data_IF_676924170020
#
_entry.id   IF_676924170020
#
_cell.length_a   1.000
_cell.length_b   1.000
_cell.length_c   1.000
_cell.angle_alpha   90.00
_cell.angle_beta   90.00
_cell.angle_gamma   90.00
#
_symmetry.space_group_name_H-M   'P 1'
#
loop_
_entity.id
_entity.type
_entity.pdbx_description
1 polymer ?
#
# COMPACT_ATOMS: atom_id res chain seq x y z
N UNK A 1 -0.57 25.67 -2.76
CA UNK A 1 -0.44 24.41 -2.26
C UNK A 1 1.00 23.91 -3.42
N UNK A 2 1.33 22.93 -2.71
CA UNK A 2 2.52 22.35 -3.80
C UNK A 2 1.70 21.02 -5.43
N UNK A 3 2.60 21.05 -6.00
CA UNK A 3 2.13 20.21 -7.26
C UNK A 3 1.31 18.97 -6.86
N UNK A 4 2.72 18.61 -5.89
CA UNK A 4 2.57 16.67 -5.49
C UNK A 4 1.48 16.20 -4.30
N UNK A 5 0.79 17.47 -3.72
CA UNK A 5 -0.24 17.73 -2.73
C UNK A 5 -1.45 17.35 -3.66
N UNK A 6 -1.44 18.34 -5.00
CA UNK A 6 -2.84 18.24 -5.30
C UNK A 6 -2.91 16.86 -5.82
N UNK A 7 -1.28 16.58 -7.12
CA UNK A 7 -1.77 15.06 -7.82
C UNK A 7 -2.29 14.22 -6.90
N UNK A 8 -1.55 13.95 -5.15
CA UNK A 8 -1.77 13.06 -4.79
C UNK A 8 -3.80 13.03 -4.37
N UNK A 9 -3.93 14.59 -4.31
CA UNK A 9 -5.48 14.86 -3.98
C UNK A 9 -6.45 13.95 -4.99
N UNK A 10 -5.95 14.39 -5.66
CA UNK A 10 -7.27 14.81 -7.18
C UNK A 10 -6.71 13.98 -8.36
N UNK A 11 -5.63 13.65 -8.50
CA UNK A 11 -5.91 12.64 -9.56
C UNK A 11 -6.37 11.38 -9.17
N UNK A 12 -6.48 10.88 -7.90
CA UNK A 12 -7.21 9.30 -7.90
C UNK A 12 -8.40 9.17 -8.16
N UNK A 13 -8.90 10.33 -8.02
CA UNK A 13 -10.53 10.56 -8.32
C UNK A 13 -10.85 10.72 -9.56
N UNK A 14 -9.76 11.00 -10.94
CA UNK A 14 -9.37 11.17 -12.13
C UNK A 14 -9.26 9.81 -12.89
N UNK A 15 -8.95 8.84 -12.30
CA UNK A 15 -8.08 7.35 -12.93
C UNK A 15 -7.05 7.07 -12.38
N UNK A 16 -6.26 8.53 -11.58
CA UNK A 16 -5.05 8.14 -11.13
C UNK A 16 -4.01 8.61 -12.47
N UNK A 17 -2.63 8.56 -11.55
CA UNK A 17 -1.32 8.71 -12.93
C UNK A 17 -1.44 8.21 -14.36
N UNK A 18 -1.48 9.19 -15.37
CA UNK A 18 -1.31 8.27 -16.68
C UNK A 18 -1.09 7.47 -16.68
N UNK A 19 -0.90 6.53 -17.57
CA UNK A 19 -0.27 5.53 -17.93
C UNK A 19 1.02 5.87 -19.42
N UNK A 20 1.86 5.29 -18.96
CA UNK A 20 3.14 5.94 -19.50
C UNK A 20 3.76 7.47 -19.75
N UNK A 21 2.80 7.87 -18.58
CA UNK A 21 3.70 9.72 -18.15
C UNK A 21 4.94 8.97 -17.31
N UNK A 22 5.91 9.62 -17.25
CA UNK A 22 7.27 9.68 -16.18
C UNK A 22 7.00 11.07 -15.23
N UNK A 23 7.01 12.29 -15.57
CA UNK A 23 6.33 13.36 -15.19
C UNK A 23 5.30 14.05 -15.50
N UNK A 24 5.32 15.46 -14.57
CA UNK A 24 3.91 15.95 -14.43
C UNK A 24 4.40 17.26 -13.90
N UNK A 25 4.21 18.24 -15.09
CA UNK A 25 4.66 20.14 -15.10
C UNK A 25 3.95 20.53 -14.83
N UNK A 26 3.86 21.68 -14.05
CA UNK A 26 2.93 22.81 -13.72
C UNK A 26 3.72 23.91 -14.15
N UNK A 27 3.16 24.41 -15.07
CA UNK A 27 3.40 26.18 -15.80
C UNK A 27 3.02 26.71 -14.91
N UNK A 28 3.73 28.12 -14.60
CA UNK A 28 3.13 29.17 -13.87
C UNK A 28 2.26 29.59 -14.71
N UNK A 29 2.91 30.00 -15.78
CA UNK A 29 1.99 31.17 -17.20
C UNK A 29 0.59 30.77 -17.32
N UNK A 30 0.26 29.78 -17.71
CA UNK A 30 -0.47 29.20 -18.32
C UNK A 30 -1.74 28.46 -17.02
N UNK A 31 -1.56 28.60 -15.74
CA UNK A 31 -2.84 27.80 -15.10
C UNK A 31 -2.93 26.19 -15.56
N UNK A 32 -1.84 25.16 -15.58
CA UNK A 32 -2.31 24.38 -16.75
C UNK A 32 -1.04 23.57 -15.93
N UNK A 33 -1.60 21.99 -16.37
CA UNK A 33 -0.28 20.89 -15.88
C UNK A 33 -0.34 20.17 -17.07
N UNK A 34 1.00 19.62 -17.22
CA UNK A 34 1.13 18.71 -18.41
C UNK A 34 1.62 17.44 -17.91
N UNK A 35 1.53 16.37 -18.46
CA UNK A 35 2.24 14.95 -18.51
C UNK A 35 3.02 14.57 -18.83
N UNK A 36 4.30 13.87 -19.22
CA UNK A 36 5.59 13.70 -20.24
C UNK A 36 5.92 12.28 -20.32
N UNK A 37 5.78 11.65 -21.23
CA UNK A 37 6.43 10.87 -21.61
C UNK A 37 7.96 10.29 -21.74
N UNK A 38 8.73 9.31 -21.69
CA UNK A 38 9.89 9.32 -21.27
C UNK A 38 10.70 9.95 -22.57
N UNK A 39 10.05 10.46 -23.65
CA UNK A 39 10.40 11.38 -24.70
C UNK A 39 9.87 12.73 -24.62
N UNK A 40 9.70 13.23 -23.60
CA UNK A 40 9.04 14.70 -23.81
C UNK A 40 7.41 14.72 -24.23
N UNK A 41 7.23 13.66 -24.62
CA UNK A 41 5.72 14.04 -25.55
C UNK A 41 4.59 13.29 -24.39
N UNK A 42 3.14 14.16 -25.00
CA UNK A 42 2.38 13.99 -24.90
C UNK A 42 1.11 13.87 -25.61
N UNK A 43 0.22 12.54 -26.00
CA UNK A 43 -0.61 12.84 -26.94
C UNK A 43 -1.81 13.39 -26.91
N UNK A 44 -1.93 14.00 -25.27
CA UNK A 44 -3.63 14.37 -24.95
C UNK A 44 -3.17 15.56 -24.49
N UNK A 45 -4.32 16.63 -24.80
CA UNK A 45 -4.73 17.89 -24.22
C UNK A 45 -4.37 17.98 -22.76
N UNK A 46 -3.78 18.30 -21.59
CA UNK A 46 -3.98 18.09 -20.29
C UNK A 46 -5.00 18.98 -19.97
N UNK A 47 -4.73 20.63 -20.15
CA UNK A 47 -5.75 21.47 -20.23
C UNK A 47 -7.19 21.03 -20.48
N UNK A 48 -7.91 20.80 -21.12
CA UNK A 48 -8.93 19.92 -21.40
C UNK A 48 -9.16 19.09 -20.58
N UNK A 49 -8.30 17.39 -20.22
CA UNK A 49 -8.47 16.43 -19.62
C UNK A 49 -8.44 16.89 -18.07
N UNK A 50 -7.32 17.47 -17.62
CA UNK A 50 -6.81 17.52 -16.15
C UNK A 50 -6.98 18.96 -15.69
N UNK A 51 -7.22 20.14 -16.76
CA UNK A 51 -7.36 21.47 -16.55
C UNK A 51 -7.80 22.09 -15.17
N UNK A 52 -8.89 21.16 -14.77
CA UNK A 52 -9.12 21.81 -13.08
C UNK A 52 -8.60 21.48 -12.15
N UNK A 53 -7.54 20.15 -12.29
CA UNK A 53 -6.80 20.02 -11.08
C UNK A 53 -5.64 21.46 -11.17
N UNK A 54 -5.41 21.73 -12.20
CA UNK A 54 -4.29 22.89 -12.50
C UNK A 54 -5.15 24.18 -11.75
N UNK A 55 -6.40 24.20 -11.92
CA UNK A 55 -6.94 25.27 -11.81
C UNK A 55 -6.73 25.65 -10.17
N UNK A 56 -6.92 24.17 -9.42
CA UNK A 56 -6.58 24.36 -7.93
C UNK A 56 -5.06 24.46 -7.96
N UNK A 57 -4.13 24.55 -8.47
CA UNK A 57 -2.88 24.97 -8.26
C UNK A 57 -2.38 26.17 -9.23
N UNK A 58 -3.41 27.36 -9.15
CA UNK A 58 -2.84 28.33 -9.47
C UNK A 58 -1.97 28.72 -8.40
N UNK A 59 -0.64 29.55 -9.06
CA UNK A 59 0.37 30.15 -8.04
C UNK A 59 0.67 31.73 -8.36
N UNK A 60 1.28 32.32 -7.43
CA UNK A 60 1.27 33.91 -8.11
C UNK A 60 2.81 33.55 -8.83
N UNK A 61 2.49 34.23 -9.87
CA UNK A 61 3.89 34.85 -10.69
C UNK A 61 4.67 35.45 -9.72
N UNK A 62 5.91 34.51 -9.07
CA UNK A 62 7.21 34.91 -8.98
C UNK A 62 8.19 35.01 -9.56
N UNK A 63 8.22 34.37 -10.46
CA UNK A 63 9.75 34.33 -11.72
C UNK A 63 8.88 33.95 -12.85
N UNK A 64 9.20 34.61 -14.17
CA UNK A 64 9.08 34.20 -14.96
C UNK A 64 9.58 32.59 -15.90
N UNK A 65 8.88 31.71 -16.38
CA UNK A 65 9.10 30.82 -17.05
C UNK A 65 9.49 29.89 -15.82
N UNK A 66 8.88 29.62 -14.44
CA UNK A 66 9.24 29.06 -13.82
C UNK A 66 8.40 27.88 -13.86
N UNK A 67 8.71 26.62 -13.96
CA UNK A 67 7.88 24.92 -13.64
C UNK A 67 8.29 24.26 -12.19
N UNK A 68 6.95 23.94 -12.09
CA UNK A 68 7.22 22.54 -10.72
C UNK A 68 7.30 21.33 -11.16
N UNK A 69 8.57 20.24 -10.99
CA UNK A 69 8.20 19.10 -11.95
C UNK A 69 7.75 18.25 -10.92
N UNK A 70 6.90 17.05 -10.82
CA UNK A 70 6.75 15.78 -10.15
C UNK A 70 6.78 14.76 -10.90
N UNK A 71 8.35 13.77 -10.18
CA UNK A 71 7.92 12.38 -11.19
C UNK A 71 6.96 11.50 -10.73
N UNK A 72 6.65 10.38 -11.65
CA UNK A 72 6.07 9.05 -11.14
C UNK A 72 6.28 8.64 -9.84
N UNK A 73 7.85 8.54 -9.61
CA UNK A 73 8.08 7.73 -8.38
C UNK A 73 7.73 9.05 -7.46
N UNK A 74 7.91 10.21 -7.41
CA UNK A 74 7.76 11.06 -6.42
C UNK A 74 6.00 10.64 -5.81
N UNK A 75 5.34 11.14 -6.97
CA UNK A 75 3.78 10.18 -6.62
C UNK A 75 3.57 9.36 -6.37
N UNK A 76 4.12 8.47 -6.84
CA UNK A 76 3.23 6.76 -6.01
C UNK A 76 4.29 7.00 -4.47
N UNK A 77 5.15 7.74 -3.96
CA UNK A 77 5.74 7.69 -2.66
C UNK A 77 4.90 8.34 -2.08
N UNK A 78 4.66 10.14 -2.36
CA UNK A 78 3.77 10.64 -2.08
C UNK A 78 2.52 10.06 -1.59
N UNK A 79 1.63 9.51 -2.52
CA UNK A 79 0.60 8.76 -2.58
C UNK A 79 0.83 7.49 -1.61
N UNK A 80 1.80 6.61 -1.31
CA UNK A 80 1.84 6.00 -0.36
C UNK A 80 1.55 6.11 1.28
N UNK A 81 2.40 7.41 1.13
CA UNK A 81 2.49 8.01 2.45
C UNK A 81 1.59 8.86 2.71
N UNK A 82 0.48 9.50 2.04
CA UNK A 82 -0.72 9.77 2.16
C UNK A 82 -2.09 9.15 2.15
N UNK A 83 -1.25 7.34 2.33
CA UNK A 83 -2.66 6.19 2.44
C UNK A 83 -2.51 6.33 4.14
N UNK A 84 -4.13 6.19 4.62
CA UNK A 84 -3.86 6.10 5.99
C UNK A 84 -3.08 4.34 6.43
N UNK A 85 -2.41 5.68 7.57
CA UNK A 85 -1.56 4.03 8.21
C UNK A 85 -2.52 3.41 9.03
N UNK A 86 -2.73 1.88 8.98
CA UNK A 86 -3.65 1.42 9.98
C UNK A 86 -2.78 0.41 11.00
N UNK A 87 -2.76 1.04 12.65
CA UNK A 87 -1.98 -0.13 13.20
C UNK A 87 -2.76 -1.61 13.67
N UNK A 88 -4.06 -2.03 13.25
CA UNK A 88 -4.59 -3.11 13.16
C UNK A 88 -5.43 -2.89 14.45
N UNK A 89 -5.99 -1.76 14.93
CA UNK A 89 -7.16 -1.57 15.91
C UNK A 89 -7.92 -1.06 15.21
N UNK A 90 -9.82 -1.96 15.24
CA UNK A 90 -10.95 -1.63 15.11
C UNK A 90 -10.67 -1.85 13.30
N UNK A 91 -12.00 -1.11 12.43
CA UNK A 91 -11.74 -1.65 11.08
C UNK A 91 -10.34 -1.10 10.27
N UNK A 92 -10.22 -1.58 9.28
CA UNK A 92 -9.05 -0.68 8.08
C UNK A 92 -9.81 0.79 7.27
N UNK A 93 -8.91 1.79 7.98
CA UNK A 93 -9.78 3.02 6.96
C UNK A 93 -10.21 3.25 5.92
N UNK A 94 -11.06 3.75 5.53
CA UNK A 94 -11.45 4.26 3.69
C UNK A 94 -9.99 4.37 3.17
N UNK A 95 -9.56 3.88 1.94
CA UNK A 95 -8.43 3.81 0.95
C UNK A 95 -7.11 3.02 1.67
N UNK A 96 -7.45 2.61 2.74
CA UNK A 96 -6.03 2.01 3.53
C UNK A 96 -6.32 0.80 2.45
N UNK A 97 -4.57 0.72 2.45
CA UNK A 97 -4.26 -1.08 1.97
C UNK A 97 -3.75 -1.60 2.74
N UNK A 98 -4.88 -2.98 3.00
CA UNK A 98 -3.98 -3.65 4.19
C UNK A 98 -4.04 -5.41 3.57
N UNK A 99 -3.39 -6.34 4.48
CA UNK A 99 -4.05 -7.87 3.93
C UNK A 99 -5.29 -8.10 4.39
N UNK A 100 -5.88 -8.81 3.63
CA UNK A 100 -7.38 -9.58 3.75
C UNK A 100 -6.97 -10.82 3.51
N UNK A 101 -7.67 -11.98 4.57
CA UNK A 101 -7.77 -13.52 4.38
C UNK A 101 -8.74 -13.67 3.52
N UNK A 102 -7.78 -14.33 2.09
CA UNK A 102 -8.34 -14.96 1.17
C UNK A 102 -9.21 -16.19 1.42
N UNK A 103 -8.45 -17.16 1.86
CA UNK A 103 -9.01 -18.52 1.89
C UNK A 103 -8.73 -18.87 3.65
N UNK A 104 -9.60 -18.64 4.78
CA UNK A 104 -9.48 -19.58 5.65
C UNK A 104 -8.59 -21.11 5.83
N UNK A 105 -8.59 -21.58 4.73
CA UNK A 105 -8.48 -22.81 5.12
C UNK A 105 -7.06 -23.35 5.01
N UNK A 106 -6.67 -22.32 3.84
CA UNK A 106 -5.53 -22.64 3.06
C UNK A 106 -4.59 -21.36 4.03
N UNK A 107 -5.09 -20.44 4.97
CA UNK A 107 -4.33 -19.21 5.57
C UNK A 107 -4.01 -17.99 4.59
N UNK A 108 -4.53 -17.62 3.22
CA UNK A 108 -3.54 -17.05 2.56
C UNK A 108 -4.54 -15.84 2.41
N UNK A 109 -3.34 -15.21 2.52
CA UNK A 109 -3.59 -13.24 2.92
C UNK A 109 -3.46 -12.57 1.74
N UNK A 110 -4.08 -11.77 1.15
CA UNK A 110 -4.00 -11.07 0.24
C UNK A 110 -3.64 -9.63 0.00
N UNK A 111 -3.10 -9.29 -0.33
CA UNK A 111 -3.57 -7.52 -0.39
C UNK A 111 -4.84 -6.80 -0.89
N UNK A 112 -5.20 -6.06 -0.09
CA UNK A 112 -6.93 -5.78 -0.55
C UNK A 112 -6.58 -3.84 -0.13
N UNK A 113 -8.03 -3.21 -0.82
CA UNK A 113 -7.96 -1.47 -0.71
C UNK A 113 -8.96 -1.47 -0.29
N UNK A 114 -9.40 -0.82 1.16
CA UNK A 114 -10.95 -0.27 1.59
C UNK A 114 -11.38 0.54 0.74
N UNK A 115 -12.78 0.21 0.37
CA UNK A 115 -13.43 1.04 -0.45
C UNK A 115 -14.85 1.72 0.44
N UNK A 116 -15.06 1.07 1.44
CA UNK A 116 -16.19 1.52 2.74
C UNK A 116 -16.43 0.89 3.63
N UNK A 117 -17.32 1.58 4.64
CA UNK A 117 -17.77 0.66 5.30
C UNK A 117 -19.12 0.91 5.48
N UNK A 118 -19.97 -0.54 5.97
CA UNK A 118 -21.46 -0.69 5.70
C UNK A 118 -21.80 -1.44 7.22
N UNK A 119 -22.46 -0.80 8.18
CA UNK A 119 -23.18 -1.33 9.18
C UNK A 119 -21.54 -2.58 10.01
N UNK A 120 -20.30 -1.82 9.89
CA UNK A 120 -19.50 -2.38 10.69
C UNK A 120 -18.86 -4.01 9.98
N UNK A 121 -19.21 -3.57 8.84
CA UNK A 121 -18.22 -4.47 7.40
C UNK A 121 -17.53 -3.82 6.99
N UNK A 122 -16.53 -4.20 6.11
CA UNK A 122 -15.69 -3.81 5.59
C UNK A 122 -16.08 -3.97 3.84
N UNK A 123 -16.25 -2.90 3.34
CA UNK A 123 -16.17 -2.95 1.90
C UNK A 123 -15.43 -2.68 1.22
N UNK A 124 -14.11 -3.60 0.01
CA UNK A 124 -13.02 -3.48 -0.57
C UNK A 124 -12.93 -4.34 -1.75
N UNK A 125 -11.80 -4.34 -2.38
CA UNK A 125 -11.31 -4.93 -3.46
C UNK A 125 -10.16 -5.49 -3.36
N UNK A 126 -9.51 -6.70 -3.86
CA UNK A 126 -8.27 -7.62 -3.92
C UNK A 126 -7.81 -6.61 -4.65
N UNK A 127 -6.55 -6.84 -4.61
CA UNK A 127 -5.59 -5.37 -5.10
C UNK A 127 -4.20 -7.12 -5.89
N UNK A 128 -4.66 -8.15 -5.49
CA UNK A 128 -4.06 -8.82 -6.00
C UNK A 128 -4.32 -10.45 -5.53
N UNK A 129 -3.82 -11.68 -6.18
CA UNK A 129 -4.21 -13.01 -6.12
C UNK A 129 -5.39 -13.18 -6.67
N UNK A 130 -5.86 -14.12 -6.52
CA UNK A 130 -6.97 -15.29 -7.88
C UNK A 130 -7.95 -14.30 -8.09
N UNK A 131 -7.97 -13.37 -7.29
CA UNK A 131 -9.39 -12.64 -7.19
C UNK A 131 -9.14 -11.06 -7.70
N UNK A 132 -8.08 -11.07 -8.05
CA UNK A 132 -7.22 -9.60 -8.45
C UNK A 132 -8.52 -8.43 -9.03
N UNK A 133 -8.85 -7.40 -8.67
CA UNK A 133 -9.85 -6.58 -8.78
C UNK A 133 -11.55 -6.75 -8.61
N UNK A 134 -11.66 -7.66 -8.10
CA UNK A 134 -12.68 -8.34 -7.68
C UNK A 134 -12.94 -7.69 -6.26
N UNK A 135 -14.45 -7.29 -5.94
CA UNK A 135 -14.56 -7.17 -4.40
C UNK A 135 -14.64 -8.44 -3.51
N UNK A 136 -14.59 -7.91 -2.41
CA UNK A 136 -14.24 -8.07 -0.92
C UNK A 136 -15.27 -9.77 -0.66
N UNK A 137 -15.33 -10.75 -1.09
CA UNK A 137 -16.41 -11.62 -1.35
C UNK A 137 -16.57 -12.09 0.35
N UNK A 138 -16.04 -11.54 1.26
CA UNK A 138 -16.48 -12.00 2.99
C UNK A 138 -16.46 -10.69 3.74
N UNK A 139 -17.70 -10.02 3.76
CA UNK A 139 -17.78 -8.56 4.71
C UNK A 139 -17.25 -9.66 6.39
N UNK A 140 -16.64 -9.87 6.72
CA UNK A 140 -16.20 -10.26 7.96
C UNK A 140 -16.13 -9.26 9.22
N UNK A 141 -16.61 -9.27 10.27
CA UNK A 141 -16.87 -8.59 11.01
C UNK A 141 -15.72 -7.62 11.88
N UNK A 142 -14.56 -8.66 12.34
CA UNK A 142 -13.19 -8.39 12.83
C UNK A 142 -12.21 -9.80 12.64
N UNK A 143 -11.26 -9.58 12.67
CA UNK A 143 -10.31 -10.82 12.02
C UNK A 143 -9.85 -11.05 10.86
N UNK A 144 -10.41 -10.61 9.94
CA UNK A 144 -10.10 -11.29 8.24
C UNK A 144 -8.96 -9.51 7.70
N UNK A 145 -8.61 -8.96 8.69
CA UNK A 145 -7.89 -8.14 7.95
C UNK A 145 -6.88 -7.57 8.86
N UNK A 146 -5.75 -7.17 8.75
CA UNK A 146 -4.57 -7.10 9.03
C UNK A 146 -3.47 -6.21 8.71
N UNK A 147 -2.55 -5.22 9.16
CA UNK A 147 -1.91 -3.88 8.70
C UNK A 147 -0.97 -5.00 7.48
N UNK A 148 -0.62 -4.31 6.61
CA UNK A 148 0.67 -4.86 5.73
C UNK A 148 1.88 -4.87 6.27
N UNK A 149 2.19 -5.71 6.75
CA UNK A 149 3.49 -6.59 7.17
C UNK A 149 4.37 -6.66 6.29
N UNK A 150 5.88 -6.02 7.04
CA UNK A 150 6.99 -5.52 6.31
C UNK A 150 7.45 -7.14 6.08
N UNK A 151 8.27 -7.01 5.42
CA UNK A 151 8.94 -8.59 4.63
C UNK A 151 9.74 -9.39 6.08
N UNK A 152 10.23 -8.28 6.80
CA UNK A 152 10.83 -9.08 7.93
C UNK A 152 9.88 -9.95 9.10
N UNK A 153 8.86 -8.89 9.68
CA UNK A 153 6.85 -9.50 9.60
C UNK A 153 6.79 -10.55 9.41
N UNK A 154 6.96 -10.36 8.10
CA UNK A 154 6.70 -11.59 6.81
C UNK A 154 7.43 -13.32 8.27
N UNK A 155 9.13 -12.86 7.34
CA UNK A 155 9.97 -14.26 7.84
C UNK A 155 9.42 -14.28 9.27
N UNK A 156 9.57 -13.58 9.96
CA UNK A 156 9.39 -14.00 11.46
C UNK A 156 7.96 -15.12 12.05
N UNK A 157 6.75 -14.50 11.54
CA UNK A 157 5.39 -14.83 11.51
C UNK A 157 5.76 -16.36 10.80
N UNK A 158 6.20 -16.48 9.64
CA UNK A 158 6.40 -17.64 8.71
C UNK A 158 7.62 -18.37 9.76
N UNK A 159 8.30 -18.11 10.01
CA UNK A 159 9.62 -19.03 11.12
C UNK A 159 8.77 -19.77 12.41
N UNK A 160 7.94 -18.93 13.01
CA UNK A 160 7.65 -19.48 14.09
C UNK A 160 6.52 -20.05 14.05
N UNK A 161 5.46 -20.30 12.60
CA UNK A 161 4.54 -21.01 11.95
C UNK A 161 5.25 -22.63 11.98
N UNK A 162 6.57 -22.34 10.90
CA UNK A 162 7.28 -23.48 11.06
C UNK A 162 7.97 -24.18 12.58
N UNK A 163 8.15 -23.18 13.02
CA UNK A 163 8.78 -23.73 14.57
C UNK A 163 7.54 -24.71 14.87
N UNK A 164 6.63 -24.17 14.90
CA UNK A 164 5.12 -24.49 15.92
C UNK A 164 5.17 -26.15 14.82
N UNK A 165 4.92 -26.56 13.22
CA UNK A 165 4.49 -27.36 12.68
C UNK A 165 5.77 -28.24 13.00
N UNK A 166 7.05 -28.13 12.59
CA UNK A 166 7.79 -28.81 12.82
C UNK A 166 8.08 -29.37 14.49
N UNK A 167 7.59 -29.06 15.53
CA UNK A 167 7.10 -29.58 16.85
C UNK A 167 6.16 -30.82 16.79
N UNK A 168 5.42 -30.60 15.57
CA UNK A 168 4.56 -31.69 15.77
C UNK A 168 4.71 -33.20 15.20
N UNK A 169 6.36 -33.10 14.88
CA UNK A 169 6.85 -33.79 14.07
C UNK A 169 7.34 -34.88 15.32
N UNK A 170 7.59 -36.38 14.83
CA UNK A 170 7.68 -37.65 15.80
C UNK A 170 8.95 -37.14 16.53
N UNK A 171 9.94 -36.48 16.29
CA UNK A 171 11.41 -36.38 16.50
C UNK A 171 11.08 -35.41 17.94
N UNK A 172 10.23 -34.61 18.16
CA UNK A 172 9.89 -33.78 19.63
C UNK A 172 9.31 -34.68 20.68
N UNK A 173 9.88 -34.91 22.23
CA UNK A 173 8.81 -35.11 23.12
C UNK A 173 7.57 -34.77 23.15
N UNK A 174 7.31 -33.36 23.26
CA UNK A 174 6.12 -32.96 22.73
C UNK A 174 6.26 -31.34 21.53
N UNK A 175 4.76 -31.03 21.40
CA UNK A 175 4.35 -29.88 20.54
C UNK A 175 4.70 -29.16 21.65
N UNK A 176 5.57 -27.79 20.66
CA UNK A 176 5.65 -26.67 21.60
C UNK A 176 4.68 -25.36 21.50
N UNK A 177 4.14 -24.77 22.49
CA UNK A 177 2.94 -23.78 22.50
C UNK A 177 3.34 -22.75 21.37
N UNK A 178 2.83 -21.61 20.77
CA UNK A 178 2.78 -20.43 20.16
C UNK A 178 3.85 -19.40 20.72
N UNK A 179 3.57 -19.33 22.72
CA UNK A 179 4.59 -18.49 22.95
C UNK A 179 5.77 -18.71 22.99
N UNK A 180 6.15 -20.32 23.01
CA UNK A 180 7.28 -20.82 22.94
C UNK A 180 7.94 -20.65 21.71
N UNK A 181 7.29 -21.28 20.04
CA UNK A 181 7.58 -21.20 19.48
C UNK A 181 8.15 -19.50 19.05
N UNK A 182 7.43 -18.34 20.05
CA UNK A 182 7.70 -16.64 19.67
C UNK A 182 9.24 -16.57 20.48
N UNK A 183 9.16 -17.47 21.78
CA UNK A 183 10.22 -16.84 22.23
C UNK A 183 11.30 -17.34 21.72
N UNK A 184 11.78 -18.62 21.10
CA UNK A 184 12.84 -19.43 20.55
C UNK A 184 13.23 -18.82 19.28
N UNK A 185 12.45 -18.09 18.95
CA UNK A 185 12.26 -17.29 17.21
C UNK A 185 13.29 -15.91 18.26
N UNK A 186 12.62 -15.58 19.28
CA UNK A 186 13.25 -13.63 19.83
C UNK A 186 14.72 -13.82 20.43
N UNK A 187 14.97 -15.52 20.74
CA UNK A 187 15.89 -15.77 21.21
C UNK A 187 17.11 -15.63 20.28
N UNK A 188 16.84 -16.18 19.17
CA UNK A 188 17.69 -16.66 17.85
C UNK A 188 18.09 -14.97 17.27
N UNK A 189 17.02 -14.08 17.26
CA UNK A 189 17.45 -12.66 16.48
C UNK A 189 18.07 -12.37 17.69
N UNK A 190 17.83 -12.20 18.89
CA UNK A 190 18.34 -11.09 19.69
C UNK A 190 20.09 -11.70 19.75
N UNK A 191 20.64 -12.88 19.37
CA UNK A 191 21.89 -13.23 19.38
C UNK A 191 21.89 -14.31 20.42
N UNK A 192 20.71 -14.78 21.64
CA UNK A 192 21.29 -15.31 22.39
C UNK A 192 21.34 -16.89 22.88
N UNK A 193 20.63 -17.19 21.29
CA UNK A 193 21.67 -18.59 21.23
C UNK A 193 23.01 -18.72 20.84
N UNK A 194 23.73 -19.14 20.79
CA UNK A 194 25.44 -19.17 20.35
C UNK A 194 24.91 -19.97 19.26
N UNK A 195 25.72 -19.51 17.90
CA UNK A 195 26.01 -20.61 16.66
C UNK A 195 24.92 -20.31 16.12
N UNK A 196 23.42 -20.19 16.35
CA UNK A 196 22.36 -20.06 15.56
C UNK A 196 22.25 -18.44 15.42
N UNK A 197 21.84 -18.43 13.84
CA UNK A 197 21.48 -16.53 13.21
C UNK A 197 20.75 -16.91 12.46
N UNK A 198 20.09 -15.84 11.96
CA UNK A 198 18.78 -16.27 11.32
C UNK A 198 19.47 -15.37 9.39
N UNK A 199 18.84 -15.94 9.13
CA UNK A 199 19.60 -15.93 7.03
C UNK A 199 19.13 -15.37 6.90
#
# INVERSE_FOLDING_TARGET
>A
MKLIDILVQELPKHGGWPDGAVECCRFVDEANIDFYDESGNWPIDCGEKYGEIALKAVRKHTIPLECEKVTLEQYESALAASQPQWNGEGLPPVGCECEALFDSGSSQWCRAKIIGHDDGRVVGRWIEGPKAYEILDYSSPHGAFRPIRSASEQNREEAITRLQVESQSEHWQAPISASQAINIYDAIAAGKIPHIQLK
#
